data_IF_378304850611
#
_entry.id   IF_378304850611
#
_cell.length_a   1.000
_cell.length_b   1.000
_cell.length_c   1.000
_cell.angle_alpha   90.00
_cell.angle_beta   90.00
_cell.angle_gamma   90.00
#
_symmetry.space_group_name_H-M   'P 1'
#
loop_
_entity.id
_entity.type
_entity.pdbx_description
1 polymer ?
#
# COMPACT_ATOMS: atom_id res chain seq x y z
N UNK A 1 -7.56 -10.19 11.11
CA UNK A 1 -6.24 -9.69 10.43
C UNK A 1 -5.73 -9.15 11.61
N UNK A 2 -4.83 -9.38 12.16
CA UNK A 2 -4.36 -9.22 13.45
C UNK A 2 -3.61 -8.16 14.20
N UNK A 3 -4.18 -7.28 14.54
CA UNK A 3 -5.49 -6.49 14.94
C UNK A 3 -5.55 -5.25 14.75
N UNK A 4 -6.02 -5.18 13.16
CA UNK A 4 -6.14 -3.54 12.73
C UNK A 4 -4.99 -2.67 12.86
N UNK A 5 -4.37 -3.01 11.92
CA UNK A 5 -2.30 -2.15 11.93
C UNK A 5 -2.73 -0.87 12.71
N UNK A 6 -3.38 0.14 12.62
CA UNK A 6 -3.13 1.25 12.94
C UNK A 6 -1.75 2.47 13.15
N UNK A 7 -1.07 2.30 14.48
CA UNK A 7 0.26 3.21 14.14
C UNK A 7 1.18 2.16 13.81
N UNK A 8 0.79 1.06 13.15
CA UNK A 8 1.81 -0.12 13.13
C UNK A 8 1.76 -0.51 11.44
N UNK A 9 1.92 0.79 10.58
CA UNK A 9 1.91 0.30 9.16
C UNK A 9 3.29 -0.13 8.49
N UNK A 10 4.12 0.44 9.49
CA UNK A 10 5.71 0.55 9.42
C UNK A 10 6.70 -0.06 9.75
N UNK A 11 5.73 -1.05 10.85
CA UNK A 11 6.53 -1.91 12.12
C UNK A 11 5.81 -2.74 12.94
N UNK A 12 6.66 -3.06 13.73
CA UNK A 12 5.62 -3.64 14.81
C UNK A 12 6.06 -2.93 15.92
N UNK A 13 7.24 -1.81 16.33
CA UNK A 13 7.31 -1.22 17.51
C UNK A 13 7.59 -0.01 16.46
N UNK A 14 7.80 1.10 17.25
CA UNK A 14 8.79 2.84 16.79
C UNK A 14 9.72 2.23 16.88
N UNK A 15 10.81 2.41 15.85
CA UNK A 15 12.11 2.54 15.41
C UNK A 15 12.50 1.41 14.78
N UNK A 16 11.77 0.12 14.91
CA UNK A 16 12.10 -0.83 14.02
C UNK A 16 11.08 -1.42 13.13
N UNK A 17 11.46 -1.44 11.87
CA UNK A 17 10.58 -1.21 10.38
C UNK A 17 10.66 -2.76 9.80
N UNK A 18 9.52 -3.31 8.97
CA UNK A 18 9.42 -4.38 8.83
C UNK A 18 10.13 -4.53 7.69
N UNK A 19 11.41 -5.80 7.16
CA UNK A 19 12.24 -6.17 6.49
C UNK A 19 11.40 -5.99 4.85
N UNK A 20 10.44 -6.39 4.61
CA UNK A 20 9.79 -5.98 2.85
C UNK A 20 9.04 -5.09 3.22
N UNK A 21 9.09 -3.43 3.74
CA UNK A 21 8.57 -1.85 3.37
C UNK A 21 9.57 -1.80 1.90
N UNK A 22 10.63 -1.77 1.88
CA UNK A 22 11.43 -1.11 0.64
C UNK A 22 11.25 -2.01 -1.10
N UNK A 23 10.48 -2.93 -0.49
CA UNK A 23 9.43 -3.50 -2.05
C UNK A 23 8.22 -3.61 -1.72
N UNK A 24 7.11 -3.36 -0.40
CA UNK A 24 6.12 -3.02 -0.52
C UNK A 24 5.61 -1.40 -0.84
N UNK A 25 6.72 -0.71 -0.90
CA UNK A 25 6.42 0.65 -1.32
C UNK A 25 7.02 0.84 -3.24
N UNK A 26 8.14 -0.01 -3.30
CA UNK A 26 8.54 0.15 -4.92
C UNK A 26 7.01 -0.60 -5.40
N UNK A 27 6.62 -1.49 -4.85
CA UNK A 27 5.53 -2.24 -5.87
C UNK A 27 4.14 -1.30 -5.52
N UNK A 28 3.89 -0.50 -4.37
CA UNK A 28 3.12 0.18 -4.40
C UNK A 28 3.13 1.44 -5.57
N UNK A 29 4.35 2.25 -5.83
CA UNK A 29 3.88 3.44 -6.66
C UNK A 29 4.44 2.42 -7.91
N UNK A 30 4.93 1.58 -8.37
CA UNK A 30 4.84 0.50 -9.81
C UNK A 30 3.31 0.26 -9.93
N UNK A 31 2.26 -0.05 -8.76
CA UNK A 31 1.65 -0.55 -9.01
C UNK A 31 0.42 0.95 -9.57
N UNK A 32 0.74 2.00 -8.77
CA UNK A 32 -0.24 3.22 -8.81
C UNK A 32 0.23 3.30 -10.42
N UNK A 33 1.85 3.57 -10.95
CA UNK A 33 1.76 3.81 -12.24
C UNK A 33 0.91 3.10 -13.36
N UNK A 34 0.55 1.90 -12.82
CA UNK A 34 -0.09 0.48 -13.72
C UNK A 34 -1.66 1.16 -13.64
N UNK A 35 -2.39 1.40 -12.83
CA UNK A 35 -3.58 1.49 -11.94
C UNK A 35 -4.57 2.42 -13.14
N UNK A 36 -4.30 3.44 -13.69
CA UNK A 36 -4.84 4.65 -14.64
C UNK A 36 -4.86 3.64 -16.23
N UNK A 37 -3.74 2.92 -16.65
CA UNK A 37 -3.38 2.28 -17.43
C UNK A 37 -4.23 0.62 -18.03
N UNK A 38 -4.78 0.00 -16.86
CA UNK A 38 -5.20 -1.21 -16.30
C UNK A 38 -6.50 -1.36 -16.22
N UNK A 39 -6.69 -0.10 -15.30
CA UNK A 39 -8.17 0.25 -15.22
C UNK A 39 -9.18 1.62 -15.57
N UNK A 40 -10.65 0.62 -15.65
CA UNK A 40 -11.46 1.53 -16.52
C UNK A 40 -11.80 2.06 -15.22
N UNK A 41 -11.62 3.50 -15.03
CA UNK A 41 -11.98 4.40 -13.93
C UNK A 41 -13.43 5.54 -14.18
N UNK A 42 -14.12 4.69 -15.51
CA UNK A 42 -15.73 5.52 -15.45
C UNK A 42 -16.70 4.81 -14.76
N UNK A 43 -16.68 4.44 -13.76
CA UNK A 43 -17.39 4.02 -12.14
C UNK A 43 -17.62 5.87 -11.53
N UNK A 44 -18.64 6.20 -12.60
CA UNK A 44 -19.44 7.62 -11.77
C UNK A 44 -20.66 6.86 -11.27
N UNK A 45 -20.91 6.63 -10.17
CA UNK A 45 -21.95 7.23 -9.72
C UNK A 45 -23.17 8.56 -9.19
N UNK A 46 -22.47 9.62 -10.06
CA UNK A 46 -23.19 10.66 -10.13
C UNK A 46 -22.89 11.03 -11.51
#
# INVERSE_FOLDING_TARGET
>A
VWGKTGPKLYGPTTGDDYRDNQLRFCLLCLAALEAPRVLNLNNSEY
#
